data_IF_427553439364
#
_entry.id   IF_427553439364
#
_cell.length_a   1.000
_cell.length_b   1.000
_cell.length_c   1.000
_cell.angle_alpha   90.00
_cell.angle_beta   90.00
_cell.angle_gamma   90.00
#
_symmetry.space_group_name_H-M   'P 1'
#
loop_
_entity.id
_entity.type
_entity.pdbx_description
1 polymer ?
#
# COMPACT_ATOMS: atom_id res chain seq x y z
N UNK A 1 25.42 -37.33 -15.81
CA UNK A 1 25.85 -35.91 -15.55
C UNK A 1 24.46 -35.02 -16.10
N UNK A 2 23.45 -35.48 -16.99
CA UNK A 2 22.23 -34.94 -17.76
C UNK A 2 21.14 -34.65 -16.42
N UNK A 3 20.79 -35.01 -15.48
CA UNK A 3 19.82 -35.05 -14.90
C UNK A 3 19.87 -33.81 -13.45
N UNK A 4 21.09 -33.20 -13.27
CA UNK A 4 21.56 -32.23 -12.10
C UNK A 4 21.25 -30.84 -13.36
N UNK A 5 21.82 -30.36 -14.39
CA UNK A 5 20.90 -30.12 -14.90
C UNK A 5 19.93 -29.06 -15.38
N UNK A 6 18.97 -30.23 -15.15
CA UNK A 6 17.34 -30.18 -15.14
C UNK A 6 16.50 -30.00 -13.95
N UNK A 7 17.49 -29.84 -12.89
CA UNK A 7 16.86 -29.32 -11.47
C UNK A 7 17.25 -27.43 -11.19
N UNK A 8 18.54 -27.41 -12.38
CA UNK A 8 18.54 -26.11 -11.86
C UNK A 8 18.04 -25.42 -13.15
N UNK A 9 17.41 -25.69 -13.81
CA UNK A 9 16.16 -25.21 -14.92
C UNK A 9 14.59 -24.49 -14.43
N UNK A 10 14.59 -25.44 -13.07
CA UNK A 10 13.21 -24.92 -12.24
C UNK A 10 13.52 -23.87 -11.31
N UNK A 11 14.53 -23.35 -11.40
CA UNK A 11 14.44 -21.78 -10.93
C UNK A 11 13.89 -21.36 -11.94
N UNK A 12 13.02 -21.00 -12.04
CA UNK A 12 11.78 -20.19 -12.69
C UNK A 12 12.19 -18.81 -12.14
N UNK A 13 13.24 -17.85 -12.24
CA UNK A 13 13.72 -16.57 -11.52
C UNK A 13 12.94 -16.42 -10.59
N UNK A 14 12.82 -16.58 -8.93
CA UNK A 14 11.83 -15.85 -8.44
C UNK A 14 11.82 -14.34 -8.47
N UNK A 15 10.61 -13.68 -9.08
CA UNK A 15 10.89 -12.09 -8.99
C UNK A 15 11.57 -11.81 -8.51
N UNK A 16 12.63 -10.90 -8.46
CA UNK A 16 13.50 -10.22 -7.59
C UNK A 16 13.06 -10.01 -6.36
N UNK A 17 13.88 -10.14 -4.92
CA UNK A 17 13.10 -10.35 -4.25
C UNK A 17 12.26 -9.27 -3.82
N UNK A 18 13.12 -7.88 -4.52
CA UNK A 18 12.26 -6.26 -4.05
C UNK A 18 11.16 -6.09 -5.22
N UNK A 19 10.94 -6.57 -6.46
CA UNK A 19 10.42 -6.55 -7.35
C UNK A 19 8.99 -6.98 -6.70
N UNK A 20 7.92 -5.86 -7.17
CA UNK A 20 6.59 -6.34 -6.72
C UNK A 20 5.93 -6.35 -4.60
N UNK A 21 7.03 -5.66 -4.31
CA UNK A 21 7.65 -5.89 -2.80
C UNK A 21 6.14 -5.58 -2.31
N UNK A 22 4.93 -4.72 -2.36
CA UNK A 22 3.45 -3.99 -1.53
C UNK A 22 3.08 -6.03 -1.88
N UNK A 23 3.00 -6.15 -3.23
CA UNK A 23 1.87 -7.43 -3.14
C UNK A 23 2.83 -9.06 -2.59
N UNK A 24 4.15 -9.20 -2.63
CA UNK A 24 4.57 -9.89 -1.60
C UNK A 24 4.51 -9.44 -0.08
N UNK A 25 4.44 -8.53 0.15
CA UNK A 25 4.23 -8.45 1.46
C UNK A 25 3.00 -8.60 1.91
N UNK A 26 1.80 -8.06 1.14
CA UNK A 26 0.79 -8.11 1.02
C UNK A 26 0.10 -9.53 1.70
N UNK A 27 0.66 -10.75 0.14
CA UNK A 27 0.67 -12.10 0.17
C UNK A 27 0.68 -12.72 1.22
N UNK A 28 2.00 -12.90 1.21
CA UNK A 28 2.82 -13.47 2.70
C UNK A 28 4.06 -12.58 3.38
N UNK A 29 3.24 -12.30 4.28
CA UNK A 29 4.52 -11.11 4.79
C UNK A 29 5.64 -12.11 5.92
N UNK A 30 4.54 -13.12 6.27
CA UNK A 30 5.88 -14.16 6.83
C UNK A 30 6.88 -14.54 6.18
N UNK A 31 6.70 -15.56 5.66
CA UNK A 31 7.95 -15.88 4.43
C UNK A 31 8.70 -14.96 3.28
N UNK A 32 8.01 -13.57 3.20
CA UNK A 32 8.51 -12.46 2.68
C UNK A 32 9.65 -11.75 3.13
N UNK A 33 9.27 -11.69 4.80
CA UNK A 33 10.14 -11.40 5.57
C UNK A 33 11.77 -11.83 6.08
N UNK A 34 11.37 -13.49 6.14
CA UNK A 34 12.51 -14.63 6.39
C UNK A 34 13.15 -14.73 5.00
N UNK A 35 12.22 -14.01 3.98
CA UNK A 35 13.69 -14.30 2.51
C UNK A 35 14.51 -12.89 2.16
N UNK A 36 13.48 -11.91 3.25
CA UNK A 36 14.51 -10.34 3.07
C UNK A 36 15.52 -10.06 4.07
N UNK A 37 15.32 -10.60 5.29
CA UNK A 37 16.36 -11.03 6.18
C UNK A 37 17.67 -11.98 6.12
N UNK A 38 17.28 -13.00 5.19
CA UNK A 38 18.43 -13.99 4.76
C UNK A 38 19.27 -13.10 3.53
N UNK A 39 18.84 -11.93 2.75
CA UNK A 39 19.76 -11.41 1.78
C UNK A 39 20.84 -10.59 2.87
N UNK A 40 21.80 -10.48 2.09
CA UNK A 40 23.45 -9.91 2.54
C UNK A 40 23.10 -8.29 2.23
N UNK A 41 21.91 -8.11 1.16
CA UNK A 41 22.39 -6.79 0.84
C UNK A 41 21.40 -5.62 1.94
N UNK A 42 22.36 -4.29 2.20
CA UNK A 42 21.99 -3.37 3.16
C UNK A 42 21.59 -2.34 2.26
N UNK A 43 20.76 -1.60 1.51
CA UNK A 43 19.99 -1.25 0.15
C UNK A 43 18.84 -0.98 1.02
N UNK A 44 18.50 0.50 0.42
CA UNK A 44 17.47 1.40 0.70
C UNK A 44 16.03 0.54 0.03
N UNK A 45 16.36 -0.28 -0.74
CA UNK A 45 15.15 -1.40 -1.62
C UNK A 45 14.75 -2.63 -0.67
N UNK A 46 15.81 -2.96 0.25
CA UNK A 46 15.59 -4.03 0.89
C UNK A 46 15.23 -3.47 2.21
N UNK A 47 15.12 -1.90 2.58
CA UNK A 47 14.98 -1.42 3.75
C UNK A 47 13.25 -1.24 3.59
N UNK A 48 13.23 -1.06 2.69
CA UNK A 48 11.81 -0.39 1.92
C UNK A 48 10.69 -1.57 2.04
N UNK A 49 11.46 -2.83 1.78
CA UNK A 49 10.31 -4.19 1.16
C UNK A 49 10.43 -4.90 2.94
N UNK A 50 11.26 -4.57 3.39
CA UNK A 50 11.55 -5.18 5.31
C UNK A 50 10.08 -4.79 6.11
N UNK A 51 10.24 -3.03 5.45
CA UNK A 51 9.33 -2.08 6.49
C UNK A 51 7.76 -2.45 5.64
N UNK A 52 7.59 -2.96 4.40
CA UNK A 52 6.40 -3.00 4.44
C UNK A 52 5.96 -4.55 4.67
N UNK A 53 6.66 -5.79 4.45
CA UNK A 53 6.24 -6.87 5.54
C UNK A 53 6.28 -6.88 7.19
N UNK A 54 7.32 -5.79 7.82
CA UNK A 54 7.05 -5.90 9.33
C UNK A 54 5.58 -5.20 9.28
N UNK A 55 5.03 -4.17 8.34
CA UNK A 55 3.62 -3.07 8.55
C UNK A 55 2.47 -4.33 8.56
N UNK A 56 3.52 -5.05 7.55
CA UNK A 56 1.59 -6.46 6.77
C UNK A 56 1.69 -7.07 8.43
N UNK A 57 2.68 -7.19 9.05
CA UNK A 57 2.53 -8.32 10.41
C UNK A 57 1.97 -7.37 12.01
N UNK A 58 1.71 -6.40 11.56
CA UNK A 58 1.41 -5.29 12.84
C UNK A 58 2.81 -4.72 13.52
N UNK A 59 4.37 -4.71 12.57
CA UNK A 59 5.05 -4.81 13.62
C UNK A 59 5.72 -3.29 13.54
N UNK A 60 4.63 -2.20 13.55
CA UNK A 60 5.24 -1.09 13.45
C UNK A 60 6.10 -0.29 13.81
N UNK A 61 7.43 -0.49 15.04
CA UNK A 61 8.06 -0.17 15.38
C UNK A 61 9.20 -0.82 14.56
N UNK A 62 9.24 -1.77 14.07
CA UNK A 62 10.42 -2.60 13.45
C UNK A 62 10.49 -1.83 11.95
N UNK A 63 8.92 -1.96 11.76
CA UNK A 63 8.69 -0.96 10.46
C UNK A 63 8.83 0.22 10.27
N UNK A 64 9.29 1.49 11.18
CA UNK A 64 9.48 2.69 10.84
C UNK A 64 10.66 2.63 11.02
N UNK A 65 11.47 1.88 11.64
CA UNK A 65 13.24 1.47 11.55
C UNK A 65 13.85 1.40 10.30
N UNK A 66 13.20 0.51 9.43
CA UNK A 66 13.88 -0.15 8.48
C UNK A 66 12.93 1.38 7.39
N UNK A 67 11.97 1.86 7.48
CA UNK A 67 11.55 3.10 6.77
C UNK A 67 12.58 4.27 6.76
N UNK A 68 12.95 4.51 7.73
CA UNK A 68 14.11 5.79 8.68
C UNK A 68 15.81 5.26 7.98
N UNK A 69 16.07 4.02 7.91
CA UNK A 69 16.97 3.64 7.09
C UNK A 69 16.91 3.53 5.71
N UNK A 70 16.00 3.16 4.86
CA UNK A 70 15.68 3.59 3.73
C UNK A 70 15.69 5.19 2.81
N UNK A 71 15.64 5.66 3.89
CA UNK A 71 15.16 7.31 4.04
C UNK A 71 16.68 7.80 4.21
N UNK A 72 17.19 7.82 5.11
CA UNK A 72 18.86 7.62 6.02
C UNK A 72 19.89 7.77 4.00
N UNK A 73 19.40 6.39 3.83
CA UNK A 73 20.21 6.31 2.88
C UNK A 73 19.81 6.75 1.48
N UNK A 74 18.13 6.47 0.73
CA UNK A 74 18.02 7.88 -0.36
C UNK A 74 18.85 9.30 -0.12
N UNK A 75 18.64 9.86 1.31
CA UNK A 75 19.16 11.73 1.01
C UNK A 75 20.37 11.33 1.09
N UNK A 76 21.12 10.10 1.59
CA UNK A 76 22.81 10.60 1.57
C UNK A 76 23.15 10.11 0.19
N UNK A 77 22.23 9.09 -1.03
CA UNK A 77 23.00 9.05 -2.34
C UNK A 77 22.05 10.52 -2.97
N UNK A 78 21.02 11.59 -2.66
CA UNK A 78 20.18 12.40 -3.38
C UNK A 78 19.63 12.11 -4.12
N UNK A 79 19.02 10.54 -4.13
CA UNK A 79 17.79 9.92 -4.63
C UNK A 79 16.53 10.24 -4.25
N UNK A 80 16.14 11.91 -4.61
CA UNK A 80 14.93 12.77 -4.33
C UNK A 80 13.68 12.02 -4.47
N UNK A 81 13.35 11.33 -5.63
CA UNK A 81 12.20 10.34 -5.83
C UNK A 81 11.94 9.45 -4.74
N UNK A 82 12.74 8.48 -4.47
CA UNK A 82 12.99 7.41 -3.67
C UNK A 82 12.31 7.92 -1.88
N UNK A 83 13.19 9.35 -1.70
CA UNK A 83 12.91 10.08 -0.51
C UNK A 83 11.75 10.50 -0.92
N UNK A 84 11.00 11.07 -1.22
CA UNK A 84 9.50 11.00 -1.06
C UNK A 84 8.39 9.60 -1.15
N UNK A 85 8.96 8.75 -1.59
CA UNK A 85 8.23 7.41 -1.84
C UNK A 85 8.37 6.81 -0.41
N UNK A 86 9.49 6.98 0.15
CA UNK A 86 9.72 6.48 1.72
C UNK A 86 9.05 7.19 3.12
N UNK A 87 9.16 8.76 2.11
CA UNK A 87 8.29 9.74 3.13
C UNK A 87 6.97 9.51 3.52
N UNK A 88 6.54 9.17 1.82
CA UNK A 88 4.85 9.15 1.72
C UNK A 88 4.58 7.49 3.03
N UNK A 89 5.33 6.17 2.53
CA UNK A 89 5.57 5.21 3.40
C UNK A 89 5.40 5.93 4.91
N UNK A 90 6.54 6.51 5.40
CA UNK A 90 6.68 7.03 7.09
C UNK A 90 5.02 7.26 7.35
N UNK A 91 4.64 8.40 6.34
CA UNK A 91 3.03 8.82 6.68
C UNK A 91 1.82 7.51 6.58
N UNK A 92 2.05 6.72 6.37
CA UNK A 92 1.35 5.21 6.20
C UNK A 92 1.46 4.66 7.31
N UNK A 93 2.93 4.57 7.80
CA UNK A 93 3.29 3.83 8.69
C UNK A 93 2.95 5.02 10.37
N UNK A 94 2.41 6.15 9.93
CA UNK A 94 2.09 7.12 11.26
C UNK A 94 0.36 6.90 11.37
N UNK A 95 -0.10 6.77 10.45
CA UNK A 95 -1.93 6.55 10.44
C UNK A 95 -1.80 5.40 10.93
N UNK A 96 -1.05 3.85 10.78
CA UNK A 96 -1.54 3.07 11.34
C UNK A 96 -1.04 1.82 12.63
N UNK A 97 -0.01 3.57 13.34
CA UNK A 97 0.02 3.62 14.85
C UNK A 97 -0.80 4.83 15.36
N UNK A 98 -1.89 5.33 15.05
CA UNK A 98 -3.11 5.28 15.22
C UNK A 98 -3.14 7.12 15.77
N UNK A 99 -1.97 7.74 15.24
CA UNK A 99 -1.86 8.97 14.61
C UNK A 99 -2.24 9.68 13.68
N UNK A 100 -3.66 10.04 13.33
CA UNK A 100 -3.85 10.30 12.17
C UNK A 100 -3.37 11.93 12.01
N UNK A 101 -3.34 12.95 13.04
CA UNK A 101 -3.48 14.24 13.32
C UNK A 101 -1.63 14.03 12.86
N UNK A 102 -0.91 13.73 13.05
CA UNK A 102 0.83 13.91 13.03
C UNK A 102 0.46 13.37 11.59
N UNK A 103 -0.22 12.59 11.11
CA UNK A 103 0.04 12.12 9.83
C UNK A 103 0.00 13.26 8.86
N UNK A 104 -1.72 13.96 8.79
CA UNK A 104 -1.87 15.70 8.19
C UNK A 104 -0.94 16.70 8.39
N UNK A 105 -0.16 16.90 9.34
CA UNK A 105 1.15 17.71 9.98
C UNK A 105 2.10 17.18 8.39
N UNK A 106 2.13 15.97 8.74
CA UNK A 106 3.53 15.91 7.79
C UNK A 106 3.32 15.80 5.87
N UNK A 107 1.80 15.39 6.26
CA UNK A 107 1.43 15.40 4.60
C UNK A 107 1.25 16.81 4.52
N UNK A 108 1.20 17.74 5.01
CA UNK A 108 0.72 19.25 4.92
C UNK A 108 2.65 19.76 4.79
N UNK A 109 3.05 19.44 5.54
CA UNK A 109 4.80 19.53 5.18
C UNK A 109 5.61 19.04 4.20
N UNK A 110 5.02 17.65 3.33
CA UNK A 110 5.78 16.99 1.90
C UNK A 110 4.76 17.88 0.77
N UNK A 111 4.22 18.19 1.08
CA UNK A 111 3.01 18.56 -0.33
C UNK A 111 3.66 19.71 -1.10
N UNK A 112 4.76 20.60 -0.87
CA UNK A 112 5.79 21.54 -1.96
C UNK A 112 6.44 20.38 -2.38
N UNK A 113 6.86 19.63 -1.91
CA UNK A 113 8.04 18.55 -2.80
C UNK A 113 6.83 17.57 -3.73
N UNK A 114 5.68 16.68 -2.90
CA UNK A 114 5.37 16.33 -4.03
C UNK A 114 4.09 16.61 -5.30
N UNK A 115 3.84 18.05 -4.86
CA UNK A 115 2.63 18.34 -5.95
C UNK A 115 3.23 18.23 -7.05
N UNK A 116 4.50 18.42 -7.75
CA UNK A 116 5.24 18.29 -9.32
C UNK A 116 5.47 16.69 -9.23
N UNK A 117 5.11 15.95 -8.71
CA UNK A 117 5.46 14.63 -8.96
C UNK A 117 4.07 13.96 -9.03
N UNK A 118 3.34 13.43 -10.63
CA UNK A 118 1.70 12.80 -10.79
C UNK A 118 1.70 11.96 -9.69
N UNK A 119 2.78 10.77 -9.87
CA UNK A 119 2.44 9.57 -9.19
C UNK A 119 2.52 9.83 -7.75
N UNK A 120 3.07 10.54 -7.12
CA UNK A 120 3.11 10.62 -5.60
C UNK A 120 2.11 11.70 -4.62
N UNK A 121 1.80 12.40 -6.42
CA UNK A 121 0.56 13.31 -6.19
C UNK A 121 -0.60 12.58 -5.32
N UNK A 122 -0.55 11.31 -6.55
CA UNK A 122 -1.75 10.51 -6.19
C UNK A 122 -1.72 9.49 -4.61
N UNK A 123 -0.68 9.13 -4.24
CA UNK A 123 -0.56 8.43 -2.86
C UNK A 123 -1.13 9.27 -2.43
N UNK A 124 -0.38 11.00 -1.83
CA UNK A 124 -0.63 11.58 -1.10
C UNK A 124 -1.83 12.18 -0.88
N UNK A 125 -2.74 12.12 -1.81
CA UNK A 125 -4.27 12.15 -1.86
C UNK A 125 -4.76 10.82 -0.81
N UNK A 126 -4.40 9.72 -1.25
CA UNK A 126 -4.35 8.39 -0.68
C UNK A 126 -4.44 8.68 0.89
N UNK A 127 -2.99 9.09 0.86
CA UNK A 127 -3.13 9.11 2.29
C UNK A 127 -3.58 10.60 3.38
N UNK A 128 -4.15 11.41 2.57
CA UNK A 128 -4.57 12.46 2.90
C UNK A 128 -6.17 12.39 3.31
N UNK A 129 -6.92 11.42 1.89
CA UNK A 129 -7.97 10.89 2.39
C UNK A 129 -8.33 9.97 3.82
N UNK A 130 -7.24 8.82 3.49
CA UNK A 130 -7.18 8.30 5.02
C UNK A 130 -6.96 8.78 6.46
N UNK A 131 -6.53 9.99 6.67
CA UNK A 131 -6.01 11.06 7.61
C UNK A 131 -7.19 11.33 8.17
N UNK A 132 -7.82 12.05 7.10
CA UNK A 132 -9.18 12.89 7.11
C UNK A 132 -10.46 11.95 7.51
N UNK A 133 -10.07 11.04 7.08
CA UNK A 133 -11.28 9.76 7.11
C UNK A 133 -11.13 9.28 9.00
N UNK A 134 -10.39 9.02 9.41
CA UNK A 134 -9.74 8.59 10.71
C UNK A 134 -9.62 10.19 11.79
N UNK A 135 -9.75 11.29 11.65
CA UNK A 135 -10.37 12.50 12.15
C UNK A 135 -12.11 12.71 11.87
N UNK A 136 -12.74 11.52 11.22
CA UNK A 136 -14.12 12.07 10.74
C UNK A 136 -14.65 13.15 10.15
N UNK A 137 -13.81 13.46 9.11
CA UNK A 137 -13.79 14.68 8.07
C UNK A 137 -14.17 14.01 6.78
N UNK A 138 -15.88 13.35 6.88
CA UNK A 138 -15.62 12.56 5.76
C UNK A 138 -15.81 12.94 4.54
N UNK A 139 -16.75 13.99 4.58
CA UNK A 139 -16.73 15.24 2.95
C UNK A 139 -15.37 14.81 2.25
N UNK A 140 -14.23 15.31 2.90
CA UNK A 140 -13.32 15.74 2.42
C UNK A 140 -12.45 14.68 2.42
N UNK A 141 -12.29 13.41 3.05
CA UNK A 141 -11.98 12.26 2.50
C UNK A 141 -12.41 11.43 1.85
N UNK A 142 -13.58 11.37 1.11
CA UNK A 142 -14.12 10.72 0.06
C UNK A 142 -13.76 11.62 -1.24
N UNK A 143 -13.39 13.40 -1.06
CA UNK A 143 -12.99 13.69 -1.97
C UNK A 143 -11.25 13.44 -2.65
N UNK A 144 -10.72 13.77 -2.03
CA UNK A 144 -9.40 12.94 -1.66
C UNK A 144 -9.07 11.59 -2.04
N UNK A 145 -9.97 10.50 -1.17
CA UNK A 145 -9.41 9.22 -1.75
C UNK A 145 -10.79 9.06 -3.58
N UNK A 146 -11.13 9.82 -3.53
CA UNK A 146 -11.63 9.80 -5.55
C UNK A 146 -10.77 10.55 -6.04
N UNK A 147 -10.24 11.38 -5.66
CA UNK A 147 -9.34 12.19 -6.37
C UNK A 147 -7.83 11.44 -6.63
N UNK A 148 -7.40 10.36 -5.58
CA UNK A 148 -6.02 9.70 -5.81
C UNK A 148 -6.69 8.62 -6.64
N UNK A 149 -7.33 7.85 -6.63
CA UNK A 149 -8.45 7.08 -7.24
C UNK A 149 -8.47 7.13 -8.87
N UNK A 150 -8.53 8.64 -9.26
CA UNK A 150 -8.57 9.22 -10.71
C UNK A 150 -6.85 9.18 -11.15
N UNK A 151 -6.35 9.92 -10.33
CA UNK A 151 -5.04 9.67 -10.85
C UNK A 151 -4.39 8.64 -10.86
N UNK A 152 -4.80 7.66 -10.11
CA UNK A 152 -4.07 6.29 -10.71
C UNK A 152 -4.48 5.37 -11.22
N UNK A 153 -5.43 5.74 -11.69
CA UNK A 153 -6.42 5.26 -13.02
C UNK A 153 -5.60 5.60 -14.22
N UNK A 154 -5.02 6.86 -14.18
CA UNK A 154 -4.13 7.25 -15.40
C UNK A 154 -2.20 6.86 -15.28
N UNK A 155 -2.32 6.46 -14.24
CA UNK A 155 -1.04 5.39 -14.50
C UNK A 155 -1.18 4.30 -15.18
N UNK A 156 0.24 4.38 -16.53
CA UNK A 156 0.35 2.96 -16.98
C UNK A 156 -0.15 1.39 -16.24
N UNK A 157 -0.91 0.96 -16.85
CA UNK A 157 -1.72 -0.51 -16.10
C UNK A 157 -0.28 -2.02 -15.28
N UNK A 158 -0.23 -1.57 -14.06
CA UNK A 158 0.75 -2.40 -13.70
C UNK A 158 0.00 -3.14 -12.33
N UNK A 159 0.85 -4.13 -11.85
CA UNK A 159 0.23 -4.82 -11.12
C UNK A 159 0.22 -4.27 -9.51
N UNK A 160 1.17 -3.14 -9.70
CA UNK A 160 1.05 -2.58 -8.31
C UNK A 160 -0.15 -1.48 -8.58
N UNK A 161 -0.39 -0.17 -9.64
CA UNK A 161 -1.43 0.34 -10.08
C UNK A 161 -2.41 -0.37 -9.50
N UNK A 162 -2.96 -1.58 -9.99
CA UNK A 162 -4.20 -2.26 -9.77
C UNK A 162 -4.17 -3.21 -8.51
N UNK A 163 -3.25 -2.96 -7.44
CA UNK A 163 -3.34 -3.24 -6.06
C UNK A 163 -3.81 -2.51 -5.55
N UNK A 164 -3.19 -1.02 -5.70
CA UNK A 164 -3.53 0.20 -4.84
C UNK A 164 -4.44 0.81 -5.75
N UNK A 165 -5.41 0.60 -6.73
CA UNK A 165 -6.83 0.99 -7.26
C UNK A 165 -7.77 0.06 -6.48
N UNK A 166 -7.52 -0.86 -6.31
CA UNK A 166 -8.50 -1.97 -5.39
C UNK A 166 -9.14 -1.66 -4.22
N UNK A 167 -7.30 -1.36 -3.45
CA UNK A 167 -7.15 -0.94 -1.89
C UNK A 167 -8.30 0.67 -1.23
N UNK A 168 -7.65 1.47 -2.82
CA UNK A 168 -8.24 2.50 -3.07
C UNK A 168 -10.14 2.61 -2.59
N UNK A 169 -10.53 1.62 -3.36
CA UNK A 169 -11.71 1.45 -3.89
C UNK A 169 -12.28 0.85 -2.48
N UNK A 170 -11.77 -0.14 -2.27
CA UNK A 170 -12.27 -0.79 -0.31
C UNK A 170 -12.61 0.03 0.22
N UNK A 171 -11.64 1.06 0.59
CA UNK A 171 -11.30 2.31 1.59
C UNK A 171 -12.79 3.18 1.13
N UNK A 172 -12.74 3.83 -0.19
CA UNK A 172 -14.18 4.40 -0.22
C UNK A 172 -15.61 3.61 0.04
N UNK A 173 -15.21 1.93 -0.12
CA UNK A 173 -17.02 1.17 0.23
C UNK A 173 -16.45 1.12 1.99
N UNK A 174 -15.47 1.42 2.72
CA UNK A 174 -15.28 1.32 3.94
C UNK A 174 -16.21 2.69 4.50
N UNK A 175 -15.81 3.52 3.99
CA UNK A 175 -16.49 5.05 4.32
C UNK A 175 -17.29 5.29 3.91
N UNK A 176 -18.27 4.71 2.43
CA UNK A 176 -19.55 4.58 2.22
C UNK A 176 -20.74 3.86 3.56
N UNK A 177 -20.06 2.88 3.78
CA UNK A 177 -21.23 1.72 4.50
C UNK A 177 -21.04 2.43 6.27
N UNK A 178 -19.78 3.41 6.43
CA UNK A 178 -20.03 4.17 7.94
C UNK A 178 -21.07 5.08 7.44
N UNK A 179 -21.15 5.47 6.07
CA UNK A 179 -22.68 7.10 6.34
C UNK A 179 -23.54 5.94 6.18
N UNK A 180 -23.94 4.84 6.13
CA UNK A 180 -25.10 4.02 6.20
C UNK A 180 -25.10 4.35 4.58
N UNK A 181 -24.38 4.19 3.51
CA UNK A 181 -24.78 4.23 2.16
C UNK A 181 -24.45 2.51 1.27
N UNK A 182 -25.24 1.79 2.20
CA UNK A 182 -24.35 0.33 2.02
C UNK A 182 -24.49 0.00 0.73
N UNK A 183 -25.69 0.49 -0.14
CA UNK A 183 -25.71 0.44 -1.62
C UNK A 183 -24.44 0.80 -2.87
N UNK A 184 -24.03 1.86 -2.66
CA UNK A 184 -23.18 2.46 -2.74
C UNK A 184 -21.77 2.34 -2.43
N UNK A 185 -21.64 1.66 -0.69
CA UNK A 185 -20.57 0.62 -0.25
C UNK A 185 -19.74 -0.83 -1.18
N UNK A 186 -20.91 -1.47 -1.10
CA UNK A 186 -21.27 -2.57 -1.83
C UNK A 186 -20.85 -2.66 -3.35
N UNK A 187 -21.01 -1.25 -4.09
CA UNK A 187 -20.58 -1.39 -5.71
C UNK A 187 -19.14 -0.99 -5.81
N UNK A 188 -18.71 -0.66 -4.49
CA UNK A 188 -17.24 -0.12 -4.36
C UNK A 188 -16.05 -1.05 -4.31
N UNK A 189 -16.78 -2.70 -3.27
CA UNK A 189 -16.54 -3.55 -2.95
C UNK A 189 -16.40 -4.58 -3.58
N UNK A 190 -17.40 -4.44 -4.63
CA UNK A 190 -17.53 -5.29 -5.96
C UNK A 190 -16.41 -4.96 -7.32
N UNK A 191 -16.21 -3.66 -7.33
CA UNK A 191 -15.32 -3.14 -8.02
C UNK A 191 -14.20 -3.87 -7.44
N UNK A 192 -13.45 -3.40 -6.29
CA UNK A 192 -12.47 -3.77 -5.61
C UNK A 192 -11.97 -5.63 -5.83
N UNK A 193 -13.01 -6.03 -5.61
CA UNK A 193 -12.94 -7.65 -5.48
C UNK A 193 -12.50 -8.23 -6.97
N UNK A 194 -12.97 -7.19 -7.76
CA UNK A 194 -13.02 -7.94 -9.26
C UNK A 194 -10.83 -7.40 -9.96
N UNK A 195 -10.59 -6.44 -8.59
CA UNK A 195 -9.28 -6.45 -9.00
C UNK A 195 -8.30 -7.32 -8.22
N UNK A 196 -9.13 -7.38 -6.93
CA UNK A 196 -7.64 -8.69 -6.03
C UNK A 196 -8.37 -10.01 -6.61
N UNK A 197 -9.64 -10.25 -7.40
CA UNK A 197 -9.32 -11.38 -7.86
C UNK A 197 -8.10 -11.71 -9.52
N UNK A 198 -8.35 -10.54 -10.16
CA UNK A 198 -7.13 -10.97 -11.00
C UNK A 198 -5.91 -10.24 -10.78
N UNK A 199 -5.73 -10.08 -8.94
CA UNK A 199 -4.35 -10.08 -8.43
C UNK A 199 -4.21 -11.53 -7.66
N UNK A 200 -4.64 -12.36 -7.73
CA UNK A 200 -4.51 -13.38 -6.98
C UNK A 200 -4.57 -12.95 -5.60
N UNK A 201 -4.82 -12.22 -5.00
CA UNK A 201 -4.97 -12.12 -3.50
C UNK A 201 -5.85 -11.94 -2.46
N UNK A 202 -5.52 -13.34 -1.76
CA UNK A 202 -6.73 -14.07 -1.17
C UNK A 202 -6.93 -12.82 0.27
N UNK A 203 -6.12 -12.29 0.79
CA UNK A 203 -6.49 -11.70 2.02
C UNK A 203 -7.38 -10.68 1.30
N UNK A 204 -7.48 -9.83 0.96
CA UNK A 204 -7.87 -8.84 0.32
C UNK A 204 -9.41 -9.27 0.28
N UNK A 205 -9.36 -10.65 -0.77
CA UNK A 205 -10.58 -10.41 -1.03
C UNK A 205 -11.56 -11.40 -0.09
N UNK A 206 -10.88 -12.13 1.25
CA UNK A 206 -11.70 -12.40 2.30
C UNK A 206 -12.00 -11.45 2.57
N UNK A 207 -11.25 -10.49 3.04
CA UNK A 207 -11.92 -9.30 4.13
C UNK A 207 -13.03 -8.49 3.03
N UNK A 208 -12.73 -8.33 1.89
CA UNK A 208 -13.62 -7.45 0.89
C UNK A 208 -15.16 -7.83 1.18
N UNK A 209 -15.34 -9.66 0.60
CA UNK A 209 -16.60 -10.75 0.97
C UNK A 209 -16.79 -10.44 2.14
N UNK A 210 -16.00 -10.45 3.33
CA UNK A 210 -16.82 -10.49 5.02
C UNK A 210 -17.38 -8.80 4.91
N UNK A 211 -16.90 -7.68 4.06
CA UNK A 211 -18.09 -6.27 4.60
C UNK A 211 -18.93 -6.20 3.57
N UNK A 212 -19.03 -6.74 2.28
CA UNK A 212 -20.33 -7.28 1.68
C UNK A 212 -21.49 -7.79 2.26
N UNK A 213 -21.08 -9.15 2.69
CA UNK A 213 -21.94 -9.96 3.92
C UNK A 213 -22.50 -8.93 4.98
N UNK A 214 -21.53 -8.33 5.30
CA UNK A 214 -22.27 -7.43 6.71
C UNK A 214 -23.03 -6.40 6.23
N UNK A 215 -22.56 -5.84 4.91
CA UNK A 215 -23.72 -4.50 4.80
C UNK A 215 -24.81 -5.00 3.83
N UNK A 216 -25.12 -6.48 3.17
CA UNK A 216 -25.96 -6.86 2.79
C UNK A 216 -27.24 -7.36 4.05
N UNK A 217 -26.81 -7.15 5.33
CA UNK A 217 -27.96 -7.32 6.61
C UNK A 217 -28.81 -5.77 6.92
N UNK A 218 -27.96 -5.24 6.44
CA UNK A 218 -28.63 -3.55 6.01
C UNK A 218 -29.53 -3.47 4.97
N UNK A 219 -29.56 -3.78 4.17
CA UNK A 219 -30.34 -3.69 2.74
C UNK A 219 -31.48 -4.47 2.36
#
# INVERSE_FOLDING_TARGET
MALALLWMTQLQAAPSLLKEAELQAARDPVGYLQRLDASPQQDMELFYARSLAQAALGRYPQAQRDNARARGLANAQQETLRLLDFRLQQIALTLDADTPDQALELLTQLWPAVRHHPRQVSEWHALNGLALYRTQQMKEAILELKTAYHLKQKEPGSILSTLQCGRLLMTLGNLYADLNLYREAETYYQDALGQMVQLNEPNSQAIIRANIRAGSHFV
#
